data_IF_555901963484
#
_entry.id   IF_555901963484
#
_cell.length_a   1.000
_cell.length_b   1.000
_cell.length_c   1.000
_cell.angle_alpha   90.00
_cell.angle_beta   90.00
_cell.angle_gamma   90.00
#
_symmetry.space_group_name_H-M   'P 1'
#
loop_
_entity.id
_entity.type
_entity.pdbx_description
1 polymer ?
#
# COMPACT_ATOMS: atom_id res chain seq x y z
N UNK A 1 -10.28 10.58 -6.77
CA UNK A 1 -9.60 9.83 -4.97
C UNK A 1 -9.44 8.57 -5.22
N UNK A 2 -8.22 7.84 -5.27
CA UNK A 2 -8.20 6.29 -4.95
C UNK A 2 -9.12 6.10 -3.95
N UNK A 3 -9.90 4.54 -3.89
CA UNK A 3 -10.63 3.94 -3.45
C UNK A 3 -9.25 3.62 -1.70
N UNK A 4 -8.28 3.56 -2.08
CA UNK A 4 -7.14 2.86 -1.17
C UNK A 4 -6.85 4.20 -0.31
N UNK A 5 -6.69 5.81 -1.18
CA UNK A 5 -6.33 6.72 0.37
C UNK A 5 -6.74 6.67 1.37
N UNK A 6 -8.55 6.97 1.04
CA UNK A 6 -9.36 7.23 2.11
C UNK A 6 -9.41 5.41 2.80
N UNK A 7 -9.09 4.50 2.36
CA UNK A 7 -8.88 3.33 3.44
C UNK A 7 -7.92 3.23 4.67
N UNK A 8 -7.10 3.44 4.32
CA UNK A 8 -5.42 4.10 4.54
C UNK A 8 -5.82 4.92 6.46
N UNK A 9 -6.70 6.12 5.29
CA UNK A 9 -6.98 7.03 6.87
C UNK A 9 -7.72 7.10 7.68
N UNK A 10 -8.52 6.06 7.27
CA UNK A 10 -9.55 5.22 7.85
C UNK A 10 -8.90 4.39 9.05
N UNK A 11 -7.90 3.01 8.36
CA UNK A 11 -7.22 2.22 9.56
C UNK A 11 -6.25 3.23 10.75
N UNK A 12 -5.63 4.24 10.14
CA UNK A 12 -4.74 4.82 10.66
C UNK A 12 -5.40 5.79 11.90
N UNK A 13 -6.86 6.32 11.44
CA UNK A 13 -7.72 7.22 12.85
C UNK A 13 -8.18 5.93 13.54
N UNK A 14 -8.25 4.80 13.34
CA UNK A 14 -9.17 3.72 13.77
C UNK A 14 -8.49 3.58 15.26
N UNK A 15 -9.20 3.93 16.30
CA UNK A 15 -8.87 3.87 17.45
C UNK A 15 -8.97 2.64 18.50
N UNK A 16 -9.90 1.39 17.86
CA UNK A 16 -9.89 0.66 18.49
C UNK A 16 -9.04 -0.33 17.52
N UNK A 17 -8.17 -0.07 16.60
CA UNK A 17 -6.89 -0.92 16.16
C UNK A 17 -5.58 -0.79 16.70
N UNK A 18 -5.04 -1.94 17.25
CA UNK A 18 -3.95 -1.86 18.04
C UNK A 18 -3.04 -1.16 16.77
N UNK A 19 -1.82 -0.31 17.05
CA UNK A 19 -0.77 -0.07 15.87
C UNK A 19 -0.03 -1.58 15.31
N UNK A 20 0.25 -2.82 15.79
CA UNK A 20 -0.01 -3.88 15.48
C UNK A 20 -0.53 -4.62 14.60
N UNK A 21 -1.78 -3.97 14.29
CA UNK A 21 -2.91 -4.34 13.50
C UNK A 21 -3.27 -3.67 12.42
N UNK A 22 -3.36 -2.45 12.43
CA UNK A 22 -2.72 -1.36 11.95
C UNK A 22 -2.28 -1.52 10.55
N UNK A 23 -0.21 -2.14 11.11
CA UNK A 23 0.60 -2.20 10.53
C UNK A 23 0.31 -3.41 9.53
N UNK A 24 -0.52 -4.61 10.04
CA UNK A 24 -1.20 -5.98 9.42
C UNK A 24 -1.85 -5.89 8.60
N UNK A 25 -2.63 -4.83 8.65
CA UNK A 25 -4.12 -4.57 7.27
C UNK A 25 -3.19 -3.83 6.60
N UNK A 26 -1.95 -2.48 6.92
CA UNK A 26 -1.56 -1.91 5.56
C UNK A 26 -0.37 -2.67 4.84
N UNK A 27 0.32 -3.54 5.62
CA UNK A 27 0.73 -4.77 4.92
C UNK A 27 0.20 -5.82 3.90
N UNK A 28 -1.00 -5.76 4.35
CA UNK A 28 -2.25 -7.10 3.13
C UNK A 28 -2.27 -5.65 2.04
N UNK A 29 -2.87 -5.10 2.54
CA UNK A 29 -3.28 -3.71 1.24
C UNK A 29 -1.93 -3.34 0.27
N UNK A 30 -0.97 -3.71 0.91
CA UNK A 30 0.30 -3.13 -0.08
C UNK A 30 0.19 -4.77 -1.12
N UNK A 31 0.66 -5.77 -0.30
CA UNK A 31 0.25 -7.01 -0.90
C UNK A 31 -0.52 -7.66 -2.01
N UNK A 32 -1.73 -7.07 -1.76
CA UNK A 32 -3.01 -6.70 -2.40
C UNK A 32 -2.80 -5.99 -3.67
N UNK A 33 -2.06 -4.57 -3.62
CA UNK A 33 -1.92 -3.91 -4.46
C UNK A 33 -0.86 -4.48 -5.56
N UNK A 34 0.12 -4.46 -4.89
CA UNK A 34 1.41 -5.30 -5.80
C UNK A 34 0.91 -6.80 -6.21
N UNK A 35 0.37 -7.67 -5.68
CA UNK A 35 -0.48 -8.83 -6.86
C UNK A 35 -1.47 -8.28 -7.85
N UNK A 36 -2.55 -7.37 -8.07
CA UNK A 36 -2.83 -6.46 -9.05
C UNK A 36 -1.27 -5.88 -9.80
N UNK A 37 -0.83 -5.40 -9.01
CA UNK A 37 0.21 -4.67 -10.51
C UNK A 37 1.01 -5.99 -10.94
N UNK A 38 1.32 -6.90 -10.48
CA UNK A 38 2.11 -8.35 -11.12
C UNK A 38 0.93 -9.05 -11.94
N UNK A 39 -0.75 -9.05 -11.50
CA UNK A 39 -1.65 -9.36 -12.95
C UNK A 39 -1.73 -9.06 -13.94
N UNK A 40 -1.79 -7.44 -13.87
CA UNK A 40 -1.50 -6.40 -15.28
C UNK A 40 -0.97 -6.33 -15.97
N UNK A 41 0.81 -7.28 -15.41
CA UNK A 41 1.91 -7.16 -16.20
C UNK A 41 1.80 -8.00 -17.13
N UNK A 42 0.66 -9.53 -16.88
CA UNK A 42 0.63 -11.00 -18.11
C UNK A 42 -0.71 -10.69 -18.87
N UNK A 43 -1.08 -9.04 -18.79
CA UNK A 43 -1.75 -8.99 -19.78
C UNK A 43 -1.97 -7.35 -20.05
N UNK A 44 -0.76 -7.10 -20.91
CA UNK A 44 -0.30 -6.10 -21.57
C UNK A 44 -0.95 -4.60 -21.07
N UNK A 45 -1.68 -4.68 -20.35
CA UNK A 45 -1.99 -3.10 -19.91
C UNK A 45 -1.15 -2.24 -19.20
N UNK A 46 -0.58 -0.94 -19.67
CA UNK A 46 0.06 -0.32 -18.87
C UNK A 46 -0.20 -0.33 -17.40
N UNK A 47 0.46 -0.54 -16.57
CA UNK A 47 0.35 -0.06 -14.84
C UNK A 47 -0.20 1.50 -14.58
N UNK A 48 -1.41 1.91 -15.55
CA UNK A 48 -1.62 3.22 -15.20
C UNK A 48 -1.29 3.82 -13.75
N UNK A 49 -0.60 5.38 -14.04
CA UNK A 49 -0.08 6.01 -12.42
C UNK A 49 -0.69 6.19 -11.63
N UNK A 50 -2.08 5.71 -11.14
CA UNK A 50 -2.95 6.13 -10.61
C UNK A 50 -1.79 4.61 -9.32
N UNK A 51 -2.00 3.19 -9.36
CA UNK A 51 -1.99 2.40 -8.86
C UNK A 51 -0.38 2.46 -8.13
N UNK A 52 0.46 3.65 -8.78
CA UNK A 52 1.68 3.66 -8.03
C UNK A 52 1.74 4.73 -6.76
N UNK A 53 0.60 5.50 -7.00
CA UNK A 53 0.32 6.28 -5.76
C UNK A 53 -0.27 5.95 -4.75
N UNK A 54 -1.32 4.32 -5.04
CA UNK A 54 -1.79 4.09 -4.13
C UNK A 54 -0.62 2.89 -3.17
N UNK A 55 -0.14 2.30 -3.89
CA UNK A 55 1.44 1.90 -3.17
C UNK A 55 2.01 2.62 -2.29
N UNK A 56 2.77 4.00 -2.56
CA UNK A 56 2.92 5.50 -1.87
C UNK A 56 2.34 5.89 -0.88
N UNK A 57 0.96 5.74 -1.11
CA UNK A 57 0.04 6.45 0.42
C UNK A 57 0.22 4.81 1.37
N UNK A 58 -0.27 3.89 1.11
CA UNK A 58 0.53 2.78 1.92
C UNK A 58 1.71 2.55 2.53
N UNK A 59 3.01 3.20 2.08
CA UNK A 59 4.11 3.02 2.37
C UNK A 59 4.30 4.08 3.59
N UNK A 60 4.04 5.49 3.48
CA UNK A 60 3.56 6.76 3.96
C UNK A 60 3.30 5.97 4.86
N UNK A 61 1.87 5.48 5.53
CA UNK A 61 1.54 4.90 6.43
C UNK A 61 2.19 4.47 7.46
N UNK A 62 2.63 2.74 6.41
CA UNK A 62 3.66 1.76 7.45
C UNK A 62 4.47 2.80 8.32
N UNK A 63 5.25 4.00 7.25
CA UNK A 63 6.34 4.53 7.90
C UNK A 63 6.00 5.88 8.84
N UNK A 64 4.83 6.30 8.99
CA UNK A 64 3.83 6.74 10.36
C UNK A 64 3.99 6.34 11.15
N UNK A 65 3.64 4.81 11.24
CA UNK A 65 3.43 3.65 12.44
C UNK A 65 5.06 3.35 12.89
N UNK A 66 6.01 3.80 12.12
CA UNK A 66 7.42 3.33 12.46
C UNK A 66 7.77 1.87 11.47
N UNK A 67 7.32 1.37 10.82
CA UNK A 67 7.12 0.46 10.31
C UNK A 67 8.22 0.44 8.43
N UNK A 68 9.28 -0.02 8.37
CA UNK A 68 9.76 0.11 7.03
C UNK A 68 8.81 -0.30 5.79
N UNK A 69 8.36 0.23 4.98
CA UNK A 69 7.61 -0.56 3.67
C UNK A 69 8.45 -1.58 3.26
N UNK A 70 8.27 -2.86 2.89
CA UNK A 70 8.82 -3.83 2.25
C UNK A 70 9.60 -3.47 1.23
N UNK A 71 10.24 -3.77 0.51
CA UNK A 71 11.41 -3.04 -0.27
C UNK A 71 10.89 -3.73 -1.84
N UNK A 72 9.52 -3.54 -2.19
CA UNK A 72 8.32 -3.53 -3.77
C UNK A 72 9.65 -2.88 -4.34
N UNK A 73 10.96 -3.00 -4.58
CA UNK A 73 11.14 -3.26 -6.09
C UNK A 73 11.18 -1.56 -6.38
N UNK A 74 12.48 -1.05 -5.81
CA UNK A 74 12.88 0.22 -6.00
C UNK A 74 14.38 -0.52 -6.40
N UNK A 75 14.70 -0.68 -7.43
CA UNK A 75 16.10 -0.92 -7.75
C UNK A 75 16.64 -0.54 -7.32
N UNK A 76 17.56 -1.22 -6.35
CA UNK A 76 18.69 -0.46 -5.44
C UNK A 76 19.83 0.23 -6.49
N UNK A 77 19.98 1.22 -6.89
CA UNK A 77 20.64 2.37 -7.72
C UNK A 77 22.20 2.26 -7.11
#
# INVERSE_FOLDING_TARGET
MSHIKRRIVTILKDDHLREEEKVDVLRQLEADSLSKERSATEGMTPVDGDDGEDLKAIEMALRKLGQEPVEAGAASL
#
